data_IF_420419746070
#
_entry.id   IF_420419746070
#
_cell.length_a   1.000
_cell.length_b   1.000
_cell.length_c   1.000
_cell.angle_alpha   90.00
_cell.angle_beta   90.00
_cell.angle_gamma   90.00
#
_symmetry.space_group_name_H-M   'P 1'
#
loop_
_entity.id
_entity.type
_entity.pdbx_description
1 polymer ?
#
# COMPACT_ATOMS: atom_id res chain seq x y z
N UNK A 1 10.98 -21.45 -20.36
CA UNK A 1 9.64 -21.18 -19.93
C UNK A 1 9.66 -20.85 -18.20
N UNK A 2 9.83 -19.73 -17.79
CA UNK A 2 9.70 -19.04 -16.27
C UNK A 2 8.72 -18.04 -15.81
N UNK A 3 7.81 -17.93 -17.07
CA UNK A 3 6.87 -16.89 -16.85
C UNK A 3 5.91 -17.41 -16.39
N UNK A 4 5.19 -18.86 -16.18
CA UNK A 4 4.01 -19.62 -15.54
C UNK A 4 4.23 -19.69 -14.08
N UNK A 5 5.79 -20.05 -13.62
CA UNK A 5 5.89 -20.54 -12.00
C UNK A 5 5.26 -19.24 -11.00
N UNK A 6 5.76 -17.53 -11.83
CA UNK A 6 5.18 -16.71 -11.11
C UNK A 6 4.03 -16.49 -10.75
N UNK A 7 3.04 -16.39 -12.25
CA UNK A 7 1.77 -16.37 -11.61
C UNK A 7 0.72 -17.57 -10.85
N UNK A 8 1.56 -18.65 -10.32
CA UNK A 8 0.78 -19.36 -9.77
C UNK A 8 1.06 -19.15 -8.36
N UNK A 9 2.59 -18.35 -8.09
CA UNK A 9 3.10 -18.50 -6.85
C UNK A 9 2.30 -17.18 -6.43
N UNK A 10 2.53 -16.02 -6.98
CA UNK A 10 1.30 -14.84 -7.11
C UNK A 10 -0.03 -15.04 -6.63
N UNK A 11 -0.74 -15.91 -6.90
CA UNK A 11 -2.10 -16.78 -7.05
C UNK A 11 -2.51 -17.43 -5.74
N UNK A 12 -0.90 -18.09 -5.12
CA UNK A 12 -1.26 -19.34 -4.21
C UNK A 12 -1.24 -18.04 -2.60
N UNK A 13 -0.42 -17.01 -2.73
CA UNK A 13 -0.70 -15.68 -1.99
C UNK A 13 -1.96 -14.70 -1.57
N UNK A 14 -2.78 -15.43 -2.77
CA UNK A 14 -3.48 -14.44 -2.84
C UNK A 14 -5.16 -14.73 -2.09
N UNK A 15 -5.65 -15.33 -1.75
CA UNK A 15 -6.82 -15.13 -0.62
C UNK A 15 -7.19 -13.44 0.05
N UNK A 16 -6.27 -13.17 0.39
CA UNK A 16 -6.29 -12.16 1.69
C UNK A 16 -6.27 -10.65 0.82
N UNK A 17 -5.49 -10.22 -0.25
CA UNK A 17 -5.74 -8.93 -1.14
C UNK A 17 -6.70 -9.14 -1.57
N UNK A 18 -8.27 -9.47 -1.44
CA UNK A 18 -9.43 -9.36 -1.93
C UNK A 18 -10.00 -7.64 -1.45
N UNK A 19 -11.14 -7.08 -2.59
CA UNK A 19 -11.54 -5.90 -2.41
C UNK A 19 -11.00 -4.74 -2.37
N UNK A 20 -11.20 -4.10 -1.15
CA UNK A 20 -10.71 -2.86 -0.71
C UNK A 20 -9.19 -2.88 -0.65
N UNK A 21 -9.05 -3.52 -0.02
CA UNK A 21 -7.22 -4.07 0.82
C UNK A 21 -6.22 -3.90 -1.31
N UNK A 22 -6.68 -4.68 -1.82
CA UNK A 22 -6.28 -4.52 -3.22
C UNK A 22 -6.09 -3.43 -3.82
N UNK A 23 -7.55 -2.72 -3.99
CA UNK A 23 -7.25 -1.39 -4.38
C UNK A 23 -6.19 -0.85 -3.38
N UNK A 24 -6.41 -0.12 -2.49
CA UNK A 24 -5.26 0.29 -1.92
C UNK A 24 -3.69 0.22 -2.50
N UNK A 25 -3.84 -1.08 -2.13
CA UNK A 25 -2.30 -1.73 -2.46
C UNK A 25 -1.93 -1.49 -4.09
N UNK A 26 -2.86 -1.47 -5.19
CA UNK A 26 -2.35 -1.05 -6.10
C UNK A 26 -2.07 0.43 -6.49
N UNK A 27 -3.00 1.11 -4.94
CA UNK A 27 -2.87 2.60 -5.63
C UNK A 27 -1.26 3.22 -5.14
N UNK A 28 -0.82 2.19 -3.91
CA UNK A 28 0.54 2.27 -3.40
C UNK A 28 1.65 1.96 -4.78
N UNK A 29 1.39 1.01 -5.19
CA UNK A 29 2.23 0.45 -6.41
C UNK A 29 2.52 1.62 -7.31
N UNK A 30 1.35 2.54 -8.04
CA UNK A 30 1.40 3.41 -8.85
C UNK A 30 2.32 4.51 -8.26
N UNK A 31 2.56 4.31 -6.97
CA UNK A 31 3.77 6.01 -6.30
C UNK A 31 4.93 4.86 -6.09
N UNK A 32 5.87 4.57 -6.94
CA UNK A 32 7.13 4.04 -6.59
C UNK A 32 8.09 4.88 -5.25
N UNK A 33 7.70 6.09 -5.63
CA UNK A 33 8.79 6.84 -4.84
C UNK A 33 7.95 7.43 -3.15
N UNK A 34 7.10 6.21 -3.37
CA UNK A 34 6.53 6.13 -1.88
C UNK A 34 5.56 7.34 -1.72
N UNK A 35 4.15 7.23 -1.11
CA UNK A 35 3.02 8.29 -0.92
C UNK A 35 3.01 7.96 0.99
N UNK A 36 1.90 9.48 1.54
CA UNK A 36 1.68 9.39 2.28
C UNK A 36 -0.02 8.81 2.43
N UNK A 37 -0.50 8.13 3.58
CA UNK A 37 -1.91 7.42 3.32
C UNK A 37 -3.24 9.14 3.24
N UNK A 38 -2.34 10.39 3.62
CA UNK A 38 -3.31 11.43 3.17
C UNK A 38 -2.90 11.50 1.65
N UNK A 39 -2.35 11.50 1.29
CA UNK A 39 -1.94 11.61 0.11
C UNK A 39 -2.63 11.06 -0.90
N UNK A 40 -2.96 9.52 -0.24
CA UNK A 40 -3.47 8.75 -1.55
C UNK A 40 -5.31 9.08 -1.58
N UNK A 41 -5.43 9.23 -0.12
CA UNK A 41 -6.90 9.83 -0.03
C UNK A 41 -7.69 10.61 -0.46
N UNK A 42 -6.88 12.02 -0.45
CA UNK A 42 -6.83 13.04 -1.40
C UNK A 42 -6.49 13.14 -2.88
N UNK A 43 -5.60 12.45 -3.57
CA UNK A 43 -5.20 12.45 -4.78
C UNK A 43 -6.59 11.12 -5.55
N UNK A 44 -7.22 10.40 -4.20
CA UNK A 44 -8.09 9.30 -4.95
C UNK A 44 -9.57 9.74 -4.70
N UNK A 45 -9.62 10.61 -3.91
CA UNK A 45 -11.17 11.33 -3.26
C UNK A 45 -11.69 10.07 -2.40
N UNK A 46 -10.97 9.56 -1.62
CA UNK A 46 -10.83 8.20 -0.76
C UNK A 46 -11.01 8.64 0.46
N UNK A 47 -11.85 8.20 1.71
CA UNK A 47 -12.17 8.56 3.22
C UNK A 47 -11.24 8.33 3.90
N UNK A 48 -10.37 8.89 4.30
CA UNK A 48 -9.18 8.52 5.24
C UNK A 48 -9.00 7.32 6.49
N UNK A 49 -10.49 7.84 6.89
CA UNK A 49 -10.80 6.02 7.95
C UNK A 49 -10.56 4.80 7.39
N UNK A 50 -11.10 5.33 5.91
CA UNK A 50 -11.38 3.91 5.03
C UNK A 50 -9.55 3.38 4.77
N UNK A 51 -8.83 3.81 4.56
CA UNK A 51 -7.58 3.53 4.11
C UNK A 51 -6.56 3.42 5.59
N UNK A 52 -6.07 4.28 6.41
CA UNK A 52 -5.60 4.05 7.74
C UNK A 52 -5.90 2.70 8.15
N UNK A 53 -6.50 2.24 8.42
CA UNK A 53 -7.42 0.52 8.59
C UNK A 53 -6.18 0.04 7.71
N UNK A 54 -6.62 -0.20 6.32
CA UNK A 54 -6.12 -1.19 5.54
C UNK A 54 -4.53 -1.17 5.36
N UNK A 55 -4.39 0.44 5.29
CA UNK A 55 -2.86 0.56 5.30
C UNK A 55 -1.77 -0.02 6.55
N UNK A 56 -2.70 -0.16 8.13
CA UNK A 56 -2.34 -0.74 9.01
C UNK A 56 -2.32 -2.24 8.74
N UNK A 57 -2.94 -2.91 8.02
CA UNK A 57 -3.30 -4.33 7.64
C UNK A 57 -1.73 -4.92 6.85
N UNK A 58 -2.22 -4.06 5.73
CA UNK A 58 -0.96 -4.34 4.96
C UNK A 58 0.20 -3.89 4.97
N UNK A 59 0.26 -3.05 6.21
CA UNK A 59 1.85 -2.82 6.54
C UNK A 59 2.15 -4.18 8.03
N UNK A 60 1.16 -4.62 8.65
CA UNK A 60 1.31 -6.07 9.14
C UNK A 60 1.83 -7.40 8.61
N UNK A 61 1.30 -7.17 7.29
CA UNK A 61 1.69 -8.10 6.65
C UNK A 61 2.44 -8.21 5.54
N UNK A 62 3.44 -6.84 5.96
CA UNK A 62 4.38 -6.55 5.15
C UNK A 62 4.72 -6.42 3.47
N UNK A 63 2.86 -6.24 2.85
CA UNK A 63 3.09 -5.75 1.46
C UNK A 63 3.34 -3.90 1.60
N UNK A 64 3.38 -3.22 2.63
CA UNK A 64 3.57 -1.55 2.38
C UNK A 64 4.62 -1.89 3.48
N UNK A 65 6.02 -1.32 3.49
CA UNK A 65 6.88 -0.74 4.28
C UNK A 65 7.35 1.12 4.05
N UNK A 66 7.60 1.23 5.85
CA UNK A 66 7.43 2.67 5.98
C UNK A 66 9.14 3.49 5.90
N UNK A 67 8.81 4.06 4.37
CA UNK A 67 10.69 4.23 3.99
C UNK A 67 10.86 5.66 4.32
N UNK A 68 9.90 6.66 5.29
CA UNK A 68 10.26 7.51 5.85
C UNK A 68 9.17 8.63 6.44
N UNK A 69 10.16 9.42 6.98
CA UNK A 69 8.83 10.59 6.92
C UNK A 69 8.37 11.82 6.68
N UNK A 70 7.43 12.27 6.54
CA UNK A 70 7.41 14.02 5.74
C UNK A 70 5.91 14.54 6.66
N UNK A 71 6.51 16.02 6.77
CA UNK A 71 5.73 16.70 7.73
C UNK A 71 4.30 16.84 6.48
N UNK A 72 3.32 16.97 6.78
CA UNK A 72 1.78 16.76 6.22
C UNK A 72 1.61 18.43 5.79
N UNK A 73 1.36 18.88 4.27
CA UNK A 73 1.45 20.07 4.57
C UNK A 73 0.35 20.88 5.04
N UNK A 74 -1.06 20.06 5.39
CA UNK A 74 -2.11 20.40 5.97
C UNK A 74 -2.70 20.54 7.49
N UNK A 75 -1.99 19.28 7.79
CA UNK A 75 -1.94 19.30 9.42
C UNK A 75 -1.10 19.62 9.81
N UNK A 76 0.37 19.79 9.16
CA UNK A 76 1.64 19.99 10.06
C UNK A 76 1.98 19.16 10.66
N UNK A 77 1.51 18.09 10.78
CA UNK A 77 2.01 16.82 11.98
C UNK A 77 2.88 15.76 10.44
N UNK A 78 3.92 15.19 11.40
CA UNK A 78 4.72 14.19 10.76
C UNK A 78 4.00 12.86 10.79
N UNK A 79 3.96 12.43 8.87
CA UNK A 79 3.08 11.52 8.44
C UNK A 79 4.08 10.51 7.84
N UNK A 80 3.92 9.04 7.77
CA UNK A 80 4.60 7.86 7.49
C UNK A 80 4.67 8.04 5.77
N UNK A 81 5.61 8.24 5.43
CA UNK A 81 5.68 7.57 3.65
C UNK A 81 5.87 6.12 3.40
N UNK A 82 5.05 6.07 3.03
CA UNK A 82 4.78 4.39 3.02
C UNK A 82 5.16 3.56 0.99
N UNK A 83 5.92 2.78 1.49
CA UNK A 83 5.95 2.11 -0.15
C UNK A 83 5.88 0.59 -0.59
N UNK A 84 5.02 0.53 -1.69
CA UNK A 84 4.18 -0.60 -2.07
C UNK A 84 5.64 -1.87 -2.14
N UNK A 85 5.84 -3.27 -1.69
CA UNK A 85 6.94 -3.97 -1.24
C UNK A 85 6.67 -5.64 -2.06
N UNK A 86 6.92 -5.37 -3.02
CA UNK A 86 7.03 -6.46 -3.55
C UNK A 86 7.33 -7.99 -2.49
N UNK A 87 6.35 -8.51 -1.96
CA UNK A 87 7.09 -9.81 -1.13
C UNK A 87 7.84 -10.97 -1.69
N UNK A 88 9.02 -10.56 -1.52
CA UNK A 88 10.23 -11.40 -2.42
C UNK A 88 9.81 -12.73 -1.65
N UNK A 89 8.92 -13.48 -1.55
CA UNK A 89 8.51 -14.98 -0.62
C UNK A 89 9.85 -15.83 -1.58
#
# INVERSE_FOLDING_TARGET
MIAETSRKAYREIKPFLSGKRKEIYELFKQHPNGATRQEIARWYHLKECGICGRVNELLGEGYLRVCGVKKDKYSNKDTQVLKAVERVA
#
